data_IF_326718670914
#
_entry.id   IF_326718670914
#
_cell.length_a   1.000
_cell.length_b   1.000
_cell.length_c   1.000
_cell.angle_alpha   90.00
_cell.angle_beta   90.00
_cell.angle_gamma   90.00
#
_symmetry.space_group_name_H-M   'P 1'
#
loop_
_entity.id
_entity.type
_entity.pdbx_description
1 polymer ?
#
# COMPACT_ATOMS: atom_id res chain seq x y z
N UNK A 1 16.37 -19.58 -16.60
CA UNK A 1 17.03 -18.13 -16.41
C UNK A 1 15.98 -17.28 -16.80
N UNK A 2 15.14 -16.17 -16.00
CA UNK A 2 14.46 -14.71 -16.20
C UNK A 2 15.45 -14.42 -16.59
N UNK A 3 15.71 -13.40 -17.94
CA UNK A 3 16.85 -12.46 -17.74
C UNK A 3 15.97 -11.37 -17.54
N UNK A 4 17.19 -10.70 -16.28
CA UNK A 4 16.90 -9.19 -16.23
C UNK A 4 17.45 -7.89 -17.09
N UNK A 5 16.36 -7.52 -17.78
CA UNK A 5 16.82 -6.32 -18.64
C UNK A 5 17.73 -5.38 -18.04
N UNK A 6 18.69 -5.18 -18.21
CA UNK A 6 19.58 -4.10 -17.72
C UNK A 6 18.79 -2.48 -17.71
N UNK A 7 18.86 -2.44 -19.02
CA UNK A 7 18.09 -1.17 -19.57
C UNK A 7 16.80 -1.06 -17.91
N UNK A 8 16.21 -1.69 -17.66
CA UNK A 8 15.16 -1.57 -16.78
C UNK A 8 15.75 -1.58 -15.26
N UNK A 9 17.13 -2.18 -14.99
CA UNK A 9 17.80 -1.84 -13.74
C UNK A 9 18.27 -0.18 -14.08
N UNK A 10 18.40 -0.09 -14.89
CA UNK A 10 19.45 1.66 -14.73
C UNK A 10 18.21 2.33 -14.49
N UNK A 11 17.03 2.23 -15.20
CA UNK A 11 16.17 3.10 -15.11
C UNK A 11 15.47 3.25 -13.51
N UNK A 12 15.41 1.89 -12.91
CA UNK A 12 15.32 1.82 -11.32
C UNK A 12 16.22 2.43 -10.71
N UNK A 13 17.58 2.43 -10.91
CA UNK A 13 18.30 2.95 -10.42
C UNK A 13 18.33 4.24 -10.23
N UNK A 14 17.94 5.35 -11.55
CA UNK A 14 17.97 6.80 -12.11
C UNK A 14 16.53 7.10 -11.16
N UNK A 15 15.47 6.68 -11.13
CA UNK A 15 14.16 6.92 -10.66
C UNK A 15 14.53 6.85 -9.24
N UNK A 16 15.55 6.25 -8.85
CA UNK A 16 15.56 5.77 -6.75
C UNK A 16 16.49 7.09 -6.62
N UNK A 17 17.67 7.46 -7.65
CA UNK A 17 18.20 8.89 -7.01
C UNK A 17 17.52 9.95 -7.24
N UNK A 18 16.54 10.52 -8.03
CA UNK A 18 15.32 11.21 -8.23
C UNK A 18 14.52 11.47 -6.88
N UNK A 19 14.23 10.36 -6.73
CA UNK A 19 13.75 10.06 -5.53
C UNK A 19 13.94 10.60 -4.23
N UNK A 20 15.31 9.96 -4.42
CA UNK A 20 16.28 11.15 -2.60
C UNK A 20 17.02 11.89 -3.15
N UNK A 21 16.70 12.42 -4.29
CA UNK A 21 16.93 14.31 -4.39
C UNK A 21 15.48 15.06 -4.24
N UNK A 22 14.17 14.23 -3.84
CA UNK A 22 12.96 15.14 -3.78
C UNK A 22 12.89 15.81 -5.56
N UNK A 23 13.41 14.98 -6.33
CA UNK A 23 12.76 14.98 -8.07
C UNK A 23 11.78 14.64 -8.42
N UNK A 24 10.06 13.92 -7.90
CA UNK A 24 9.30 12.92 -8.11
C UNK A 24 9.37 13.31 -9.82
N UNK A 25 8.81 14.29 -10.36
CA UNK A 25 8.67 14.43 -11.57
C UNK A 25 9.87 13.50 -13.25
N UNK A 26 11.06 13.44 -12.20
CA UNK A 26 12.07 13.34 -13.45
C UNK A 26 12.39 11.59 -12.83
N UNK A 27 11.90 11.13 -11.93
CA UNK A 27 11.59 9.34 -10.86
C UNK A 27 10.34 9.22 -12.36
N UNK A 28 9.75 9.88 -12.45
CA UNK A 28 8.43 9.22 -12.85
C UNK A 28 8.89 9.10 -14.40
N UNK A 29 9.33 10.26 -15.02
CA UNK A 29 9.92 10.13 -16.67
C UNK A 29 10.67 9.17 -16.95
N UNK A 30 11.84 8.73 -15.85
CA UNK A 30 12.58 7.09 -15.72
C UNK A 30 11.69 6.15 -15.93
N UNK A 31 10.73 6.07 -14.78
CA UNK A 31 9.33 4.95 -14.65
C UNK A 31 8.71 4.48 -15.89
N UNK A 32 8.17 6.05 -16.44
CA UNK A 32 7.02 5.76 -17.65
C UNK A 32 7.72 4.93 -18.82
N UNK A 33 9.34 5.22 -19.05
CA UNK A 33 9.66 4.83 -20.04
C UNK A 33 10.09 3.04 -19.64
N UNK A 34 10.22 2.85 -18.86
CA UNK A 34 10.35 1.37 -18.64
C UNK A 34 8.60 0.81 -19.08
N UNK A 35 9.03 -0.37 -20.14
CA UNK A 35 7.88 -1.02 -20.52
C UNK A 35 7.86 -2.26 -19.62
N UNK A 36 7.84 -4.07 -20.00
CA UNK A 36 7.55 -4.81 -19.23
C UNK A 36 8.65 -4.70 -18.26
N UNK A 37 8.46 -4.98 -17.31
CA UNK A 37 9.77 -4.90 -16.42
C UNK A 37 9.85 -6.50 -15.56
N UNK A 38 9.03 -7.46 -16.57
CA UNK A 38 9.01 -8.59 -15.76
C UNK A 38 9.06 -8.80 -14.13
N UNK A 39 10.25 -9.95 -13.32
CA UNK A 39 10.14 -9.85 -12.25
C UNK A 39 10.92 -8.40 -11.39
N UNK A 40 10.80 -6.97 -12.01
CA UNK A 40 11.11 -6.22 -11.48
C UNK A 40 9.28 -5.11 -11.62
N UNK A 41 8.38 -5.97 -12.00
CA UNK A 41 7.55 -5.27 -11.79
C UNK A 41 7.09 -4.55 -10.86
N UNK A 42 6.76 -4.95 -9.32
CA UNK A 42 6.51 -4.84 -8.27
C UNK A 42 7.54 -3.44 -7.56
N UNK A 43 8.67 -3.68 -8.32
CA UNK A 43 9.44 -2.26 -7.73
C UNK A 43 9.01 -0.85 -8.99
N UNK A 44 8.55 -0.93 -9.72
CA UNK A 44 8.24 -0.29 -10.54
C UNK A 44 7.21 0.76 -10.03
N UNK A 45 6.07 -0.34 -9.47
CA UNK A 45 4.89 0.67 -9.31
C UNK A 45 5.20 0.93 -8.00
N UNK A 46 5.83 0.12 -6.87
CA UNK A 46 6.69 1.06 -5.48
C UNK A 46 7.07 2.35 -6.10
N UNK A 47 8.04 2.52 -6.59
CA UNK A 47 8.90 4.18 -6.74
C UNK A 47 7.66 4.94 -7.94
N UNK A 48 6.65 4.19 -8.95
CA UNK A 48 5.99 5.06 -9.26
C UNK A 48 4.93 5.79 -8.23
N UNK A 49 4.75 5.48 -7.14
CA UNK A 49 3.28 5.77 -5.78
C UNK A 49 4.53 6.41 -5.10
N UNK A 50 5.31 5.67 -4.96
CA UNK A 50 6.13 7.08 -4.04
C UNK A 50 6.50 8.49 -4.41
N UNK A 51 6.93 8.25 -5.94
CA UNK A 51 6.85 9.61 -6.75
C UNK A 51 5.46 10.52 -6.98
N UNK A 52 4.06 9.62 -6.97
CA UNK A 52 2.85 10.28 -6.87
C UNK A 52 2.86 10.80 -5.52
N UNK A 53 2.81 10.20 -4.50
CA UNK A 53 2.80 10.73 -3.09
C UNK A 53 3.74 11.77 -2.65
N UNK A 54 4.69 12.20 -3.07
CA UNK A 54 5.35 13.57 -3.20
C UNK A 54 4.98 14.59 -3.86
N UNK A 55 4.37 14.23 -4.84
CA UNK A 55 3.60 15.29 -5.92
C UNK A 55 2.59 15.57 -5.28
N UNK A 56 2.32 14.71 -4.07
CA UNK A 56 0.63 15.05 -3.14
C UNK A 56 -0.54 14.20 -4.30
N UNK A 57 -0.14 14.10 -4.55
CA UNK A 57 -1.07 12.76 -5.60
C UNK A 57 -1.26 11.55 -5.24
N UNK A 58 -2.19 11.91 -3.87
CA UNK A 58 -2.38 10.82 -3.03
C UNK A 58 -3.34 9.50 -3.42
N UNK A 59 -4.57 9.67 -4.31
CA UNK A 59 -5.71 8.77 -4.86
C UNK A 59 -4.68 8.27 -5.91
N UNK A 60 -4.03 9.33 -7.10
CA UNK A 60 -2.67 8.52 -8.03
C UNK A 60 -2.23 7.15 -7.83
N UNK A 61 -1.40 7.55 -6.39
CA UNK A 61 -0.41 6.62 -5.99
C UNK A 61 -1.00 5.47 -4.93
N UNK A 62 -2.24 4.90 -4.73
CA UNK A 62 -3.16 4.30 -4.19
C UNK A 62 -2.91 2.78 -4.97
N UNK A 63 -3.25 2.69 -6.34
CA UNK A 63 -3.37 1.81 -7.18
C UNK A 63 -1.83 1.18 -7.04
N UNK A 64 -0.79 1.98 -7.83
CA UNK A 64 0.69 1.24 -7.78
C UNK A 64 1.48 0.90 -6.71
N UNK A 65 0.80 2.12 -5.51
CA UNK A 65 1.75 1.30 -4.19
C UNK A 65 0.78 -0.07 -3.70
N UNK A 66 -0.35 -0.26 -4.20
CA UNK A 66 -0.93 -1.46 -3.64
C UNK A 66 -0.43 -2.59 -4.45
N UNK A 67 -0.55 -2.47 -5.31
CA UNK A 67 0.76 -3.60 -6.33
C UNK A 67 1.73 -3.98 -5.88
N UNK A 68 2.66 -3.33 -5.78
CA UNK A 68 3.31 -3.04 -4.52
C UNK A 68 3.38 -3.90 -3.56
N UNK A 69 2.60 -3.56 -3.11
CA UNK A 69 2.21 -4.00 -1.20
C UNK A 69 1.69 -5.51 -1.46
N UNK A 70 1.22 -6.06 -2.17
CA UNK A 70 0.85 -7.00 -2.40
C UNK A 70 1.64 -8.22 -3.34
N UNK A 71 2.38 -7.74 -4.06
CA UNK A 71 3.17 -8.58 -5.16
C UNK A 71 4.98 -8.74 -4.33
N UNK A 72 5.19 -7.82 -3.35
CA UNK A 72 6.80 -7.74 -2.49
C UNK A 72 6.32 -8.49 -1.98
N UNK A 73 7.67 -9.72 -1.72
CA UNK A 73 7.43 -10.63 -0.59
C UNK A 73 7.60 -10.08 0.49
N UNK A 74 6.67 -10.45 1.98
CA UNK A 74 7.29 -10.04 3.70
C UNK A 74 8.38 -10.32 3.87
N UNK A 75 9.24 -9.79 4.57
CA UNK A 75 8.77 -7.82 4.85
C UNK A 75 9.03 -7.20 4.64
N UNK A 76 9.74 -7.64 2.58
CA UNK A 76 10.38 -6.70 2.05
C UNK A 76 9.16 -5.47 1.64
N UNK A 77 7.79 -5.96 1.96
CA UNK A 77 6.63 -5.14 1.31
C UNK A 77 6.13 -3.76 2.88
N UNK A 78 7.04 -4.05 3.61
CA UNK A 78 6.81 -3.11 5.16
C UNK A 78 6.39 -1.74 4.04
N UNK A 79 7.18 -1.00 3.73
CA UNK A 79 7.47 0.39 2.86
C UNK A 79 6.07 0.84 2.08
N UNK A 80 5.90 -0.33 1.42
CA UNK A 80 4.47 -0.57 0.48
C UNK A 80 3.36 0.29 1.13
N UNK A 81 3.23 -0.92 2.44
CA UNK A 81 1.98 -0.59 3.18
C UNK A 81 2.15 0.74 4.03
N UNK A 82 3.20 0.84 4.41
CA UNK A 82 2.84 2.24 4.92
C UNK A 82 2.56 3.25 4.46
N UNK A 83 3.47 3.46 2.87
CA UNK A 83 3.11 4.61 2.22
C UNK A 83 1.77 4.48 1.88
N UNK A 84 1.34 3.30 1.47
CA UNK A 84 -0.39 3.21 0.75
C UNK A 84 -1.42 4.13 2.44
N UNK A 85 -1.01 3.43 3.66
CA UNK A 85 -1.75 3.71 4.76
C UNK A 85 -1.78 4.88 4.62
N UNK A 86 -0.10 5.64 4.46
CA UNK A 86 -0.17 7.66 4.45
C UNK A 86 -0.86 8.03 2.93
N UNK A 87 -1.11 7.61 1.75
CA UNK A 87 -2.08 7.81 0.75
C UNK A 87 -3.34 7.82 1.05
N UNK A 88 -3.87 6.94 1.90
CA UNK A 88 -5.38 6.35 2.71
C UNK A 88 -5.71 7.98 3.31
N UNK A 89 -4.78 7.99 4.17
CA UNK A 89 -4.89 8.80 5.38
C UNK A 89 -5.30 9.83 4.87
N UNK A 90 -4.21 10.89 3.65
CA UNK A 90 -4.24 12.06 2.94
C UNK A 90 -5.50 12.32 1.84
N UNK A 91 -6.25 11.43 1.86
CA UNK A 91 -7.16 10.93 0.62
C UNK A 91 -8.44 10.93 1.86
N UNK A 92 -8.61 11.41 3.13
CA UNK A 92 -9.73 10.69 3.87
C UNK A 92 -9.98 9.60 4.02
N UNK A 93 -9.35 8.49 3.97
CA UNK A 93 -9.92 6.86 3.80
C UNK A 93 -8.98 6.54 5.21
N UNK A 94 -9.31 7.14 5.95
CA UNK A 94 -8.96 6.83 7.52
C UNK A 94 -8.88 5.45 8.11
N UNK A 95 -10.06 5.01 7.69
CA UNK A 95 -10.37 3.16 8.44
C UNK A 95 -8.85 2.53 7.75
N UNK A 96 -9.08 3.03 5.90
CA UNK A 96 -8.04 1.79 5.35
C UNK A 96 -6.89 2.06 5.77
N UNK A 97 -6.32 3.45 6.06
CA UNK A 97 -4.75 3.99 6.48
C UNK A 97 -4.28 2.79 7.48
N UNK A 98 -5.39 2.86 8.38
CA UNK A 98 -5.24 1.97 9.88
C UNK A 98 -5.04 0.30 9.12
N UNK A 99 -5.77 -0.25 8.07
CA UNK A 99 -5.89 -1.75 8.12
C UNK A 99 -4.42 -1.48 6.97
N UNK A 100 -3.87 -0.75 6.61
CA UNK A 100 -2.41 -0.77 5.45
C UNK A 100 -1.56 -0.60 6.73
N UNK A 101 -1.46 -0.15 7.66
CA UNK A 101 -0.49 0.31 8.92
C UNK A 101 -0.53 -1.23 10.06
N UNK A 102 -1.65 -1.61 9.67
CA UNK A 102 -1.66 -3.17 10.65
C UNK A 102 -1.16 -3.94 9.62
N UNK A 103 -1.13 -4.54 8.02
CA UNK A 103 -0.22 -5.02 7.34
C UNK A 103 1.50 -5.01 6.96
N UNK A 104 1.39 -3.47 7.70
CA UNK A 104 2.79 -3.43 7.93
C UNK A 104 3.74 -4.00 8.38
N UNK A 105 3.10 -3.76 9.52
CA UNK A 105 3.43 -4.17 11.41
C UNK A 105 3.93 -5.55 11.38
N UNK A 106 2.64 -6.32 11.40
CA UNK A 106 2.71 -7.51 10.95
C UNK A 106 3.16 -8.64 9.81
N UNK A 107 3.93 -8.81 9.49
CA UNK A 107 4.58 -10.31 8.82
C UNK A 107 3.32 -10.89 7.81
N UNK A 108 2.50 -10.67 7.25
CA UNK A 108 1.68 -12.22 7.01
C UNK A 108 -0.08 -11.25 6.75
N UNK A 109 -0.39 -12.21 5.85
CA UNK A 109 -1.66 -11.90 6.06
C UNK A 109 -2.55 -12.56 7.13
N UNK A 110 -3.32 -11.82 7.85
CA UNK A 110 -3.95 -12.50 9.31
C UNK A 110 -4.51 -13.68 9.17
N UNK A 111 -4.62 -14.76 9.75
CA UNK A 111 -5.29 -15.84 9.85
C UNK A 111 -6.98 -15.60 9.76
N UNK A 112 -7.40 -16.46 8.61
CA UNK A 112 -8.67 -16.30 8.58
C UNK A 112 -9.11 -15.28 6.92
N UNK A 113 -8.20 -14.55 6.48
CA UNK A 113 -7.81 -14.07 5.58
C UNK A 113 -7.74 -14.88 4.00
N UNK A 114 -8.48 -15.73 3.59
CA UNK A 114 -8.34 -16.53 2.54
C UNK A 114 -8.35 -15.83 1.37
N UNK A 115 -7.21 -15.93 0.40
CA UNK A 115 -7.32 -15.61 -1.26
C UNK A 115 -7.59 -14.06 -1.61
N UNK A 116 -7.05 -13.13 -0.78
CA UNK A 116 -6.47 -12.32 -1.62
C UNK A 116 -7.10 -11.04 -1.42
N UNK A 117 -6.23 -9.77 -1.46
CA UNK A 117 -7.32 -8.57 -1.41
C UNK A 117 -8.82 -8.45 -2.49
N UNK A 118 -9.53 -8.20 -2.18
CA UNK A 118 -10.76 -8.21 -3.00
C UNK A 118 -10.31 -7.36 -4.35
N UNK A 119 -10.63 -8.75 -5.19
CA UNK A 119 -9.93 -7.88 -6.40
C UNK A 119 -10.86 -7.00 -6.68
N UNK A 120 -10.05 -5.49 -7.39
CA UNK A 120 -10.91 -4.61 -8.11
C UNK A 120 -11.78 -4.79 -9.43
N UNK A 121 -12.80 -5.61 -9.38
CA UNK A 121 -13.38 -5.31 -10.15
C UNK A 121 -14.36 -4.21 -10.35
N UNK A 122 -14.50 -3.29 -11.52
CA UNK A 122 -15.32 -2.37 -11.72
C UNK A 122 -16.27 -1.81 -10.96
N UNK A 123 -17.11 -2.93 -9.91
CA UNK A 123 -18.07 -2.35 -9.22
C UNK A 123 -17.67 -1.69 -7.76
N UNK A 124 -16.36 -1.50 -7.68
CA UNK A 124 -15.59 -1.32 -6.35
C UNK A 124 -16.09 0.09 -5.69
N UNK A 125 -15.95 1.08 -6.95
CA UNK A 125 -16.49 2.68 -6.81
C UNK A 125 -17.39 3.12 -5.17
N UNK A 126 -18.36 2.10 -5.63
CA UNK A 126 -20.09 2.48 -4.52
C UNK A 126 -19.98 1.66 -3.64
N UNK A 127 -19.43 0.36 -3.70
CA UNK A 127 -19.69 -0.13 -2.12
C UNK A 127 -18.40 -0.38 -1.42
N UNK A 128 -17.40 -0.05 -1.81
CA UNK A 128 -16.73 0.31 -0.79
C UNK A 128 -16.05 1.53 0.71
N UNK A 129 -16.68 2.19 0.53
CA UNK A 129 -16.87 3.05 1.52
C UNK A 129 -18.29 2.77 2.76
N UNK A 130 -18.92 2.01 1.94
CA UNK A 130 -20.16 1.89 2.92
C UNK A 130 -19.86 0.15 3.58
N UNK A 131 -19.18 -1.00 3.11
CA UNK A 131 -19.67 -1.89 3.41
C UNK A 131 -17.94 -2.39 4.50
N UNK A 132 -16.70 -1.41 4.21
CA UNK A 132 -15.81 -1.71 5.15
C UNK A 132 -15.86 -0.63 6.31
N UNK A 133 -16.87 0.63 6.10
CA UNK A 133 -17.05 1.30 7.25
C UNK A 133 -17.28 0.57 8.49
N UNK A 134 -18.47 -0.43 7.85
CA UNK A 134 -19.14 -1.19 8.99
C UNK A 134 -18.63 -2.18 9.94
N UNK A 135 -17.52 -2.98 8.74
CA UNK A 135 -16.67 -3.99 9.34
C UNK A 135 -15.43 -3.16 10.38
N UNK A 136 -15.00 -2.21 9.95
CA UNK A 136 -13.97 -1.68 11.09
C UNK A 136 -14.65 -1.00 12.42
N UNK A 137 -15.89 -0.36 12.14
CA UNK A 137 -16.33 0.28 13.08
C UNK A 137 -16.54 -1.02 14.28
N UNK A 138 -17.30 -2.30 13.37
CA UNK A 138 -17.40 -3.25 14.31
C UNK A 138 -16.33 -4.13 15.12
N UNK A 139 -15.27 -4.01 14.50
CA UNK A 139 -13.59 -4.69 14.99
C UNK A 139 -13.23 -3.92 16.45
N UNK A 140 -13.44 -2.15 15.66
CA UNK A 140 -13.60 -1.33 16.91
C UNK A 140 -14.29 -1.24 18.26
N UNK A 141 -15.34 -2.03 17.78
CA UNK A 141 -16.67 -2.12 18.91
C UNK A 141 -15.93 -3.01 19.89
N UNK A 142 -15.82 -3.97 18.87
CA UNK A 142 -15.29 -5.62 19.61
C UNK A 142 -13.77 -5.51 20.95
N UNK A 143 -12.92 -4.67 20.34
CA UNK A 143 -11.80 -4.00 21.10
C UNK A 143 -11.97 -3.22 22.43
N UNK A 144 -12.75 -2.44 22.06
CA UNK A 144 -13.33 -1.14 23.15
C UNK A 144 -14.32 -1.97 24.18
N UNK A 145 -15.00 -3.11 23.92
CA UNK A 145 -15.64 -3.98 24.98
C UNK A 145 -14.54 -4.70 25.96
N UNK A 146 -13.62 -5.23 25.22
CA UNK A 146 -12.74 -6.29 26.04
C UNK A 146 -11.72 -4.57 27.05
N UNK A 147 -11.88 -3.86 26.36
CA UNK A 147 -11.50 -2.89 27.43
C UNK A 147 -12.23 -2.40 28.97
N UNK A 148 -13.27 -2.52 28.96
CA UNK A 148 -13.92 -2.31 30.16
C UNK A 148 -13.93 -3.31 30.59
N UNK A 149 -13.67 -4.57 30.87
CA UNK A 149 -14.09 -5.69 31.41
C UNK A 149 -12.94 -5.74 32.60
N UNK A 150 -11.61 -5.09 32.03
CA UNK A 150 -10.50 -5.19 33.01
C UNK A 150 -10.18 -3.93 34.02
N UNK A 151 -11.41 -3.32 34.01
CA UNK A 151 -11.22 -2.40 35.12
C UNK A 151 -12.06 -2.38 36.27
N UNK A 152 -13.18 -3.56 36.68
CA UNK A 152 -14.41 -3.62 37.56
C UNK A 152 -13.56 -4.57 38.71
N UNK A 153 -12.73 -4.89 38.49
CA UNK A 153 -11.43 -5.95 39.85
C UNK A 153 -10.70 -5.28 40.45
N UNK A 154 -11.09 -4.29 40.97
CA UNK A 154 -10.39 -3.43 42.06
C UNK A 154 -11.49 -2.27 42.95
N UNK A 155 -12.54 -3.13 43.70
CA UNK A 155 -12.25 -3.06 44.93
C UNK A 155 -13.46 -3.49 46.09
#
# INVERSE_FOLDING_TARGET
>A
MRQINTRVVRKLTAADGYLELGMPTQALTELDAVGEAGPLQPAVEFMTGLALKDQHRYIDAIEPLQKAAVEIPAPHNRDAWLSLGECYRMSGLSELAVIAEMFADEPGVPEGWDDGWPEADTSYEAAHSAALAAEVTEYARRQISFGNEASDDRF
#
